data_IF_123394069112
#
_entry.id   IF_123394069112
#
_cell.length_a   1.000
_cell.length_b   1.000
_cell.length_c   1.000
_cell.angle_alpha   90.00
_cell.angle_beta   90.00
_cell.angle_gamma   90.00
#
_symmetry.space_group_name_H-M   'P 1'
#
loop_
_entity.id
_entity.type
_entity.pdbx_description
1 polymer ?
#
# COMPACT_ATOMS: atom_id res chain seq x y z
N UNK A 1 -18.69 3.32 -1.66
CA UNK A 1 -18.32 1.69 -1.39
C UNK A 1 -17.61 1.46 -0.58
N UNK A 2 -17.69 0.74 0.01
CA UNK A 2 -17.28 0.02 1.12
C UNK A 2 -15.77 -0.37 0.49
N UNK A 3 -14.74 0.41 1.86
CA UNK A 3 -13.13 -0.47 1.21
C UNK A 3 -12.65 -1.16 1.91
N UNK A 4 -12.20 -2.34 1.04
CA UNK A 4 -11.97 -3.24 1.76
C UNK A 4 -10.66 -3.48 2.18
N UNK A 5 -9.94 -3.22 3.75
CA UNK A 5 -8.52 -3.06 4.34
C UNK A 5 -7.70 -4.32 4.87
N UNK A 6 -6.92 -4.98 3.92
CA UNK A 6 -6.22 -5.67 4.24
C UNK A 6 -5.41 -5.81 5.16
N UNK A 7 -4.82 -6.28 6.09
CA UNK A 7 -3.68 -6.28 7.24
C UNK A 7 -2.61 -5.93 6.88
N UNK A 8 -1.36 -5.23 7.38
CA UNK A 8 -0.25 -4.50 6.74
C UNK A 8 0.22 -6.09 6.82
N UNK A 9 0.59 -7.24 7.48
CA UNK A 9 1.52 -8.21 6.86
C UNK A 9 1.14 -8.87 5.91
N UNK A 10 -0.02 -8.31 4.91
CA UNK A 10 0.00 -9.26 3.38
C UNK A 10 0.56 -8.44 2.54
N UNK A 11 1.14 -7.34 2.81
CA UNK A 11 1.47 -6.08 1.99
C UNK A 11 3.17 -6.28 1.31
N UNK A 12 3.63 -7.27 2.14
CA UNK A 12 4.89 -8.08 1.55
C UNK A 12 4.95 -8.84 0.53
N UNK A 13 3.55 -9.13 0.66
CA UNK A 13 3.20 -10.70 -0.33
C UNK A 13 2.74 -10.41 -1.50
N UNK A 14 3.35 -11.00 -3.00
CA UNK A 14 2.36 -10.90 -3.72
C UNK A 14 0.91 -10.75 -4.14
N UNK A 15 -0.18 -10.29 -4.78
CA UNK A 15 0.45 -9.47 -5.66
C UNK A 15 0.61 -7.89 -5.18
N UNK A 16 0.14 -7.38 -4.13
CA UNK A 16 0.73 -6.16 -3.30
C UNK A 16 2.22 -5.49 -2.63
N UNK A 17 2.92 -5.96 -2.72
CA UNK A 17 4.29 -6.13 -2.76
C UNK A 17 4.81 -4.99 -4.21
N UNK A 18 3.98 -5.33 -5.20
CA UNK A 18 4.43 -4.78 -6.50
C UNK A 18 3.69 -3.00 -6.56
N UNK A 19 3.03 -2.67 -5.12
CA UNK A 19 2.63 -1.47 -5.01
C UNK A 19 3.34 -0.97 -4.25
N UNK A 20 3.53 -1.41 -3.15
CA UNK A 20 5.14 -1.11 -1.97
C UNK A 20 6.54 -0.60 -2.77
N UNK A 21 6.32 -1.56 -4.18
CA UNK A 21 8.15 -1.66 -4.41
C UNK A 21 7.77 -0.47 -5.83
N UNK A 22 6.68 -0.25 -5.95
CA UNK A 22 6.56 0.38 -7.56
C UNK A 22 7.83 1.77 -7.38
N UNK A 23 7.81 2.11 -8.67
CA UNK A 23 7.67 0.75 -10.06
C UNK A 23 8.31 0.01 -10.23
N UNK A 24 9.84 -0.32 -9.58
CA UNK A 24 10.65 -1.55 -9.33
C UNK A 24 11.56 -1.41 -8.12
N UNK A 25 11.44 -2.23 -7.17
CA UNK A 25 12.16 -2.53 -5.84
C UNK A 25 12.43 -3.92 -6.09
N UNK A 26 13.94 -4.24 -5.50
CA UNK A 26 14.28 -5.19 -4.73
C UNK A 26 13.54 -5.56 -3.82
N UNK A 27 13.47 -6.70 -3.36
CA UNK A 27 12.72 -7.82 -1.67
C UNK A 27 13.34 -6.64 -0.70
N UNK A 28 14.85 -6.51 -0.58
CA UNK A 28 15.51 -5.66 0.69
C UNK A 28 14.45 -4.29 0.71
N UNK A 29 14.47 -3.61 -0.20
CA UNK A 29 13.89 -2.52 -0.51
C UNK A 29 12.11 -1.90 -0.01
N UNK A 30 11.55 -3.62 -0.51
CA UNK A 30 10.23 -3.60 0.26
C UNK A 30 9.93 -4.43 1.88
N UNK A 31 11.12 -4.50 2.05
CA UNK A 31 11.14 -5.14 3.51
C UNK A 31 11.51 -3.73 4.43
N UNK A 32 12.43 -2.81 3.80
CA UNK A 32 12.37 -1.87 4.49
C UNK A 32 11.81 -0.98 4.31
N UNK A 33 10.57 -0.92 3.63
CA UNK A 33 9.41 0.18 3.43
C UNK A 33 8.55 -0.32 4.34
N UNK A 34 8.36 -1.46 4.34
CA UNK A 34 7.13 -2.53 5.25
C UNK A 34 7.55 -2.03 6.58
N UNK A 35 8.91 -2.45 6.88
CA UNK A 35 9.43 -1.97 8.03
C UNK A 35 8.92 -0.61 8.83
N UNK A 36 9.21 0.74 8.11
CA UNK A 36 8.96 1.92 7.88
C UNK A 36 7.31 1.92 8.41
N UNK A 37 6.59 1.26 7.84
CA UNK A 37 5.09 1.38 7.41
C UNK A 37 4.61 0.89 8.92
N UNK A 38 4.88 -0.36 9.48
CA UNK A 38 4.63 -0.58 10.95
C UNK A 38 5.16 0.78 12.05
N UNK A 39 6.60 0.95 11.60
CA UNK A 39 7.00 2.08 12.89
C UNK A 39 5.83 2.81 12.75
N UNK A 40 5.57 3.76 11.68
CA UNK A 40 4.64 4.70 11.66
C UNK A 40 3.25 4.27 12.42
N UNK A 41 2.98 3.21 12.46
CA UNK A 41 1.36 2.41 13.10
C UNK A 41 0.45 1.97 12.39
N UNK A 42 1.24 1.59 10.69
CA UNK A 42 -0.26 0.82 9.79
C UNK A 42 -0.76 0.26 10.60
N UNK A 43 -1.83 -0.11 10.10
CA UNK A 43 -2.29 -1.63 10.62
C UNK A 43 -2.83 -2.21 9.55
N UNK A 44 -3.90 -1.82 8.18
CA UNK A 44 -4.04 -2.27 7.15
C UNK A 44 -4.40 -1.26 6.29
N UNK A 45 -4.09 -1.74 4.86
CA UNK A 45 -4.10 -0.95 3.48
C UNK A 45 -5.49 -1.46 2.82
N UNK A 46 -5.56 -0.66 1.84
CA UNK A 46 -6.95 -0.56 1.15
C UNK A 46 -6.75 -0.22 -0.24
N UNK A 47 -6.39 -1.62 -1.28
CA UNK A 47 -6.56 -1.18 -2.77
C UNK A 47 -8.17 -0.84 -3.49
N UNK A 48 -8.07 0.63 -3.49
CA UNK A 48 -9.44 1.10 -3.93
C UNK A 48 -8.68 2.49 -4.35
N UNK A 49 -9.84 2.95 -5.11
CA UNK A 49 -9.87 3.88 -6.54
C UNK A 49 -10.00 3.61 -7.69
N UNK A 50 -10.15 4.76 -8.44
CA UNK A 50 -10.30 4.76 -9.83
C UNK A 50 -9.76 4.31 -10.99
N UNK A 51 -8.07 4.10 -10.25
CA UNK A 51 -6.72 3.96 -11.54
C UNK A 51 -6.87 2.66 -10.80
N UNK A 52 -5.98 1.56 -12.17
CA UNK A 52 -5.57 0.24 -12.35
C UNK A 52 -4.35 0.14 -11.83
N UNK A 53 -3.22 -0.03 -11.67
CA UNK A 53 -2.36 -0.44 -11.94
C UNK A 53 -1.67 -1.95 -11.12
N UNK A 54 -0.97 -3.05 -11.88
CA UNK A 54 -0.72 -3.99 -12.05
C UNK A 54 -1.58 -5.39 -11.61
N UNK A 55 -2.62 -4.93 -11.96
CA UNK A 55 -4.17 -5.74 -11.30
C UNK A 55 -4.75 -5.34 -10.08
N UNK A 56 -4.62 -3.87 -9.31
CA UNK A 56 -4.47 -3.13 -7.96
C UNK A 56 -5.29 -2.19 -8.36
N UNK A 57 -6.71 -1.69 -7.92
CA UNK A 57 -6.99 -0.67 -7.78
C UNK A 57 -6.33 0.49 -6.48
N UNK A 58 -6.22 1.71 -6.77
CA UNK A 58 -5.14 2.80 -6.26
C UNK A 58 -5.92 4.13 -6.10
N UNK A 59 -6.09 5.03 -5.51
CA UNK A 59 -6.44 6.23 -5.45
C UNK A 59 -5.77 7.25 -6.06
N UNK A 60 -4.71 7.41 -6.48
CA UNK A 60 -3.72 8.04 -7.38
C UNK A 60 -2.47 7.50 -7.66
N UNK A 61 -1.80 8.24 -8.56
CA UNK A 61 -0.50 8.01 -8.94
C UNK A 61 0.82 8.96 -9.19
N UNK A 62 1.66 9.65 -8.64
CA UNK A 62 2.45 10.41 -9.18
C UNK A 62 3.27 9.90 -10.06
N UNK A 63 4.19 10.55 -10.63
CA UNK A 63 5.68 10.34 -11.37
C UNK A 63 6.13 9.06 -11.21
N UNK A 64 6.46 8.68 -9.57
CA UNK A 64 6.98 7.91 -9.02
C UNK A 64 6.63 7.27 -8.24
N UNK A 65 5.15 7.87 -7.46
CA UNK A 65 4.77 7.28 -6.51
C UNK A 65 3.37 6.45 -6.59
N UNK A 66 2.62 5.42 -5.99
CA UNK A 66 1.23 4.79 -5.94
C UNK A 66 0.86 5.80 -4.37
N UNK A 67 -0.43 6.18 -4.50
CA UNK A 67 -1.60 6.62 -3.14
C UNK A 67 -2.45 5.41 -3.04
N UNK A 68 -2.24 5.17 -1.64
CA UNK A 68 -3.10 4.34 -1.11
C UNK A 68 -3.96 4.47 0.06
N UNK A 69 -4.97 4.08 0.28
CA UNK A 69 -5.38 4.07 1.76
C UNK A 69 -5.16 3.30 2.83
N UNK A 70 -4.71 4.20 3.81
CA UNK A 70 -4.15 3.42 4.76
C UNK A 70 -5.15 3.55 6.01
N UNK A 71 -4.85 2.53 7.43
CA UNK A 71 -5.41 2.77 8.36
C UNK A 71 -4.54 2.74 9.75
N UNK A 72 -4.19 3.32 10.28
CA UNK A 72 -3.57 4.45 11.68
C UNK A 72 -4.53 3.76 13.03
N UNK A 73 -4.98 3.12 13.61
CA UNK A 73 -5.61 3.31 14.88
C UNK A 73 -6.74 2.99 14.40
N UNK A 74 -7.74 4.00 14.42
CA UNK A 74 -8.87 4.39 13.86
C UNK A 74 -9.23 5.42 12.59
N UNK A 75 -8.38 5.72 12.24
CA UNK A 75 -8.57 6.57 11.27
C UNK A 75 -7.67 6.65 9.80
N UNK A 76 -8.45 6.81 8.87
CA UNK A 76 -7.43 6.43 7.24
C UNK A 76 -7.08 7.46 6.92
N UNK A 77 -6.47 7.19 6.20
CA UNK A 77 -5.23 8.10 5.62
C UNK A 77 -4.79 7.87 4.33
N UNK A 78 -4.86 8.75 3.33
CA UNK A 78 -3.65 8.43 2.11
C UNK A 78 -2.81 8.91 2.61
N UNK A 79 -1.96 7.34 1.84
CA UNK A 79 -0.17 7.41 1.41
C UNK A 79 0.17 7.43 -0.04
#
# INVERSE_FOLDING_TARGET
>A
MPQYFLPIKKFKDAPYSKILGFPKSTQRQIEARFAELKKLGVTSVAFTGPIIIEGLNIVGKGYVGIVVLIKIKNKIFAL
#
